data_IF_101429130555
#
_entry.id   IF_101429130555
#
_cell.length_a   1.000
_cell.length_b   1.000
_cell.length_c   1.000
_cell.angle_alpha   90.00
_cell.angle_beta   90.00
_cell.angle_gamma   90.00
#
_symmetry.space_group_name_H-M   'P 1'
#
loop_
_entity.id
_entity.type
_entity.pdbx_description
1 polymer ?
#
# COMPACT_ATOMS: atom_id res chain seq x y z
N UNK A 1 3.95 6.72 24.76
CA UNK A 1 4.20 5.87 25.16
C UNK A 1 5.75 5.59 24.55
N UNK A 2 7.01 5.69 25.19
CA UNK A 2 8.31 5.95 24.35
C UNK A 2 8.41 4.38 23.68
N UNK A 3 9.28 4.60 22.55
CA UNK A 3 9.18 3.69 21.40
C UNK A 3 10.36 2.90 21.76
N UNK A 4 10.76 2.02 21.39
CA UNK A 4 11.29 0.96 21.62
C UNK A 4 12.96 1.07 21.13
N UNK A 5 13.66 1.10 22.08
CA UNK A 5 15.56 1.32 21.95
C UNK A 5 15.61 0.69 20.46
N UNK A 6 16.78 1.63 20.04
CA UNK A 6 17.37 0.68 18.96
C UNK A 6 18.56 -0.87 19.30
N UNK A 7 18.69 -0.45 20.63
CA UNK A 7 19.54 -1.89 20.86
C UNK A 7 18.75 -2.83 21.36
N UNK A 8 17.27 -2.47 21.80
CA UNK A 8 16.56 -4.03 21.64
C UNK A 8 15.70 -4.70 20.32
N UNK A 9 15.67 -3.48 19.28
CA UNK A 9 15.60 -4.14 18.07
C UNK A 9 16.47 -4.52 17.62
N UNK A 10 17.72 -4.56 17.43
CA UNK A 10 19.05 -4.68 16.72
C UNK A 10 19.16 -6.11 17.73
N UNK A 11 19.10 -6.40 19.02
CA UNK A 11 19.97 -7.32 19.49
C UNK A 11 18.83 -8.69 19.49
N UNK A 12 17.65 -8.34 19.40
CA UNK A 12 16.22 -9.35 20.03
C UNK A 12 15.71 -9.18 18.18
N UNK A 13 15.36 -8.40 17.54
CA UNK A 13 14.58 -8.48 16.58
C UNK A 13 14.91 -8.61 15.10
N UNK A 14 16.26 -7.91 14.76
CA UNK A 14 16.94 -8.21 13.66
C UNK A 14 18.29 -8.44 13.53
N UNK A 15 18.64 -9.66 12.70
CA UNK A 15 20.20 -9.78 11.94
C UNK A 15 20.77 -8.47 11.45
N UNK A 16 20.40 -8.22 10.43
CA UNK A 16 20.89 -7.06 9.98
C UNK A 16 20.56 -5.83 10.58
N UNK A 17 21.28 -4.60 10.49
CA UNK A 17 20.86 -3.48 11.30
C UNK A 17 20.16 -2.32 10.32
N UNK A 18 19.09 -2.99 9.52
CA UNK A 18 18.11 -2.11 8.95
C UNK A 18 16.73 -2.56 8.75
N UNK A 19 15.35 -2.47 9.42
CA UNK A 19 14.41 -2.27 8.99
C UNK A 19 13.26 -0.95 8.35
N UNK A 20 12.08 -1.41 8.55
CA UNK A 20 11.15 -1.09 8.28
C UNK A 20 10.16 -1.04 9.60
N UNK A 21 9.75 0.01 10.46
CA UNK A 21 9.24 0.16 11.53
C UNK A 21 7.82 0.31 11.11
N UNK A 22 6.50 -0.44 11.90
CA UNK A 22 5.06 -0.68 11.19
C UNK A 22 4.59 0.02 12.75
N UNK A 23 4.22 0.94 12.97
CA UNK A 23 2.92 1.59 14.19
C UNK A 23 1.53 0.87 13.84
N UNK A 24 1.27 0.26 14.87
CA UNK A 24 0.00 0.01 14.39
C UNK A 24 -1.00 0.63 15.53
N UNK A 25 -0.80 1.18 16.25
CA UNK A 25 -1.55 2.27 16.90
C UNK A 25 -2.32 3.03 15.97
N UNK A 26 -0.68 3.80 15.11
CA UNK A 26 -1.45 4.86 14.05
C UNK A 26 -2.32 3.86 12.74
N UNK A 27 -1.77 2.99 12.57
CA UNK A 27 -3.05 2.10 11.78
C UNK A 27 -4.38 1.77 12.39
N UNK A 28 -4.40 1.52 13.63
CA UNK A 28 -5.94 1.32 13.92
C UNK A 28 -6.32 3.14 14.05
N UNK A 29 -5.99 3.94 14.57
CA UNK A 29 -6.08 4.85 14.28
C UNK A 29 -6.95 5.37 13.09
N UNK A 30 -5.74 5.12 11.89
CA UNK A 30 -6.03 5.94 10.57
C UNK A 30 -7.42 5.04 10.22
N UNK A 31 -7.36 3.34 10.18
CA UNK A 31 -8.84 3.32 10.40
C UNK A 31 -9.62 3.55 11.31
N UNK A 32 -9.87 3.88 12.40
CA UNK A 32 -10.75 4.60 12.78
C UNK A 32 -11.60 5.67 12.26
N UNK A 33 -10.44 6.39 11.91
CA UNK A 33 -11.07 8.01 11.21
C UNK A 33 -11.64 7.77 9.83
N UNK A 34 -11.01 6.78 8.75
CA UNK A 34 -11.81 6.41 8.14
C UNK A 34 -13.17 5.80 8.35
N UNK A 35 -13.45 5.19 9.22
CA UNK A 35 -14.73 4.43 9.58
C UNK A 35 -15.65 6.07 9.98
N UNK A 36 -15.22 6.69 10.64
CA UNK A 36 -15.89 8.02 11.01
C UNK A 36 -15.96 8.96 9.61
N UNK A 37 -15.22 9.31 9.13
CA UNK A 37 -15.64 9.96 7.62
C UNK A 37 -16.71 9.03 6.63
N UNK A 38 -16.36 7.95 6.42
CA UNK A 38 -17.49 6.94 5.65
C UNK A 38 -18.97 6.75 6.84
N UNK A 39 -19.06 7.34 7.77
CA UNK A 39 -20.26 6.52 8.60
C UNK A 39 -20.54 4.91 8.73
N UNK A 40 -21.42 4.55 9.50
CA UNK A 40 -21.29 3.37 9.75
C UNK A 40 -22.60 2.84 9.02
N UNK A 41 -23.13 3.11 7.83
CA UNK A 41 -24.08 2.71 7.19
C UNK A 41 -23.40 2.02 6.03
N UNK A 42 -21.99 2.28 5.36
CA UNK A 42 -21.44 1.68 4.45
C UNK A 42 -20.20 1.16 5.07
N UNK A 43 -19.77 -0.15 3.74
CA UNK A 43 -18.69 -1.01 4.09
C UNK A 43 -17.55 -0.27 3.59
N UNK A 44 -16.34 -0.70 4.68
CA UNK A 44 -14.95 -0.21 4.20
C UNK A 44 -14.74 -1.49 4.23
N UNK A 45 -13.92 -1.23 2.41
CA UNK A 45 -12.58 -2.29 2.68
C UNK A 45 -12.19 -2.12 2.42
N UNK A 46 -10.72 -2.39 2.92
CA UNK A 46 -9.42 -1.96 3.54
C UNK A 46 -8.51 -2.90 1.99
N UNK A 47 -7.89 -1.79 1.68
CA UNK A 47 -7.27 -2.27 0.06
C UNK A 47 -5.70 -2.83 0.62
N UNK A 48 -5.24 -4.06 0.52
CA UNK A 48 -4.25 -4.54 1.43
C UNK A 48 -3.40 -5.34 0.21
N UNK A 49 -3.90 -5.29 -1.34
CA UNK A 49 -2.96 -5.40 -2.12
C UNK A 49 -1.16 -5.21 -1.68
N UNK A 50 -0.51 -6.21 -2.57
CA UNK A 50 0.89 -5.69 -3.05
C UNK A 50 0.99 -5.50 -1.56
N UNK A 51 1.30 -6.54 -0.75
CA UNK A 51 1.71 -6.64 0.82
C UNK A 51 1.34 -5.50 1.47
N UNK A 52 0.26 -5.35 1.59
CA UNK A 52 -0.68 -4.33 1.86
C UNK A 52 0.72 -2.93 2.13
N UNK A 53 1.03 -2.63 0.62
CA UNK A 53 1.66 -1.47 0.23
C UNK A 53 2.95 -1.66 0.65
N UNK A 54 3.44 -3.22 0.71
CA UNK A 54 5.11 -2.90 1.42
C UNK A 54 4.79 -3.33 3.01
N UNK A 55 3.38 -3.16 4.22
CA UNK A 55 3.48 -2.75 5.43
C UNK A 55 3.29 -4.56 5.96
N UNK A 56 2.97 -5.18 5.41
CA UNK A 56 3.05 -6.76 5.74
C UNK A 56 1.24 -7.07 5.67
N UNK A 57 0.76 -7.60 4.69
CA UNK A 57 -0.83 -7.81 4.78
C UNK A 57 -1.55 -8.70 5.76
N UNK A 58 -0.81 -9.37 5.89
CA UNK A 58 -1.35 -10.15 7.35
C UNK A 58 -1.65 -9.56 8.83
N UNK A 59 -0.72 -8.76 9.26
CA UNK A 59 -1.01 -8.13 10.30
C UNK A 59 -1.89 -6.69 10.06
N UNK A 60 -1.82 -6.15 9.06
CA UNK A 60 -2.31 -4.69 8.84
C UNK A 60 -4.00 -4.85 8.53
N UNK A 61 -4.06 -6.02 7.83
CA UNK A 61 -5.43 -6.83 7.22
C UNK A 61 -6.44 -6.86 8.66
N UNK A 62 -5.59 -7.55 10.05
CA UNK A 62 -6.16 -8.01 11.19
C UNK A 62 -6.24 -6.86 11.76
N UNK A 63 -5.41 -5.87 12.03
CA UNK A 63 -5.25 -4.49 12.36
C UNK A 63 -6.81 -3.56 11.83
N UNK A 64 -6.40 -3.67 10.74
CA UNK A 64 -8.06 -3.07 10.00
C UNK A 64 -9.14 -3.63 10.25
N UNK A 65 -9.21 -4.37 10.19
CA UNK A 65 -10.87 -5.52 10.75
C UNK A 65 -10.74 -5.05 11.77
N UNK A 66 -10.03 -4.99 12.95
CA UNK A 66 -10.50 -4.69 14.32
C UNK A 66 -10.69 -3.29 14.54
N UNK A 67 -10.36 -2.47 13.20
CA UNK A 67 -10.63 -1.35 13.90
C UNK A 67 -11.55 -0.39 12.94
N UNK A 68 -12.51 -1.46 11.98
CA UNK A 68 -13.89 -0.51 11.33
C UNK A 68 -13.45 -0.44 9.57
N UNK A 69 -12.57 -1.76 9.59
CA UNK A 69 -12.54 -2.43 7.71
C UNK A 69 -13.83 -3.19 8.05
N UNK A 70 -14.65 -3.66 6.99
CA UNK A 70 -16.00 -5.02 6.86
C UNK A 70 -15.24 -5.92 6.05
N UNK A 71 -13.91 -5.68 5.18
CA UNK A 71 -13.73 -6.47 3.81
C UNK A 71 -12.38 -5.71 4.01
N UNK A 72 -11.84 -6.77 3.08
CA UNK A 72 -10.41 -6.80 2.81
C UNK A 72 -10.45 -6.69 0.87
N UNK A 73 -9.35 -5.88 0.36
CA UNK A 73 -9.32 -6.12 -0.95
C UNK A 73 -7.76 -6.02 -1.68
N UNK A 74 -7.13 -7.07 -2.39
CA UNK A 74 -6.17 -7.88 -2.79
C UNK A 74 -5.93 -7.59 -4.30
N UNK A 75 -4.99 -7.57 -5.07
CA UNK A 75 -4.93 -7.87 -6.68
C UNK A 75 -5.21 -9.05 -7.34
N UNK A 76 -4.21 -10.18 -6.65
CA UNK A 76 -4.64 -11.57 -6.71
C UNK A 76 -5.21 -12.16 -5.96
N UNK A 77 -5.50 -13.22 -6.60
CA UNK A 77 -5.75 -14.96 -5.98
C UNK A 77 -4.57 -15.07 -4.80
N UNK A 78 -3.57 -15.16 -5.46
CA UNK A 78 -2.50 -15.54 -4.24
C UNK A 78 -2.47 -14.49 -3.06
N UNK A 79 -2.77 -13.45 -3.55
CA UNK A 79 -2.53 -12.41 -1.80
C UNK A 79 -4.01 -12.75 -1.25
N UNK A 80 -4.70 -13.43 -1.65
CA UNK A 80 -6.16 -13.00 -0.84
C UNK A 80 -6.00 -14.84 -0.43
N UNK A 81 -5.11 -16.21 -1.11
CA UNK A 81 -4.88 -16.98 -0.36
C UNK A 81 -4.05 -17.02 0.93
N UNK A 82 -3.39 -16.25 0.48
CA UNK A 82 -2.23 -16.11 2.10
C UNK A 82 -2.95 -15.08 3.14
N UNK A 83 -3.78 -14.26 2.86
CA UNK A 83 -4.68 -14.20 3.97
C UNK A 83 -5.74 -15.34 4.86
N UNK A 84 -6.13 -16.65 3.16
CA UNK A 84 -7.01 -17.50 3.90
C UNK A 84 -6.01 -18.10 4.46
N UNK A 85 -4.63 -18.54 4.62
CA UNK A 85 -3.75 -19.22 5.31
C UNK A 85 -3.55 -18.62 6.55
N UNK A 86 -3.68 -17.70 6.78
CA UNK A 86 -3.32 -16.71 7.90
C UNK A 86 -4.54 -16.50 8.84
N UNK A 87 -5.69 -17.61 8.39
CA UNK A 87 -7.02 -17.33 8.78
C UNK A 87 -8.03 -16.31 9.42
N UNK A 88 -7.76 -15.91 8.36
CA UNK A 88 -8.47 -14.18 7.59
C UNK A 88 -10.03 -14.66 7.50
N UNK A 89 -10.49 -14.46 7.83
CA UNK A 89 -12.36 -15.04 7.36
C UNK A 89 -13.06 -13.83 6.62
N UNK A 90 -12.43 -12.54 6.69
CA UNK A 90 -13.57 -11.48 6.42
C UNK A 90 -13.62 -11.76 4.81
N UNK A 91 -14.47 -11.04 4.00
CA UNK A 91 -14.34 -11.47 3.04
C UNK A 91 -13.78 -10.48 1.86
N UNK A 92 -12.95 -11.03 0.54
CA UNK A 92 -11.90 -10.80 0.47
C UNK A 92 -12.19 -10.73 -1.20
N UNK A 93 -12.11 -9.33 -2.01
CA UNK A 93 -12.70 -8.70 -3.22
C UNK A 93 -10.64 -9.16 -4.06
N UNK A 94 -10.70 -9.36 -5.12
CA UNK A 94 -10.18 -9.48 -6.00
C UNK A 94 -10.37 -8.21 -6.93
N UNK A 95 -9.30 -7.37 -7.31
CA UNK A 95 -9.92 -6.07 -7.77
C UNK A 95 -8.66 -6.15 -9.26
N UNK A 96 -8.09 -7.30 -9.38
CA UNK A 96 -6.94 -7.75 -10.90
C UNK A 96 -8.20 -8.53 -11.38
N UNK A 97 -7.58 -9.52 -12.45
CA UNK A 97 -8.17 -10.49 -13.36
C UNK A 97 -7.34 -12.16 -12.60
N UNK A 98 -8.52 -12.67 -12.26
CA UNK A 98 -8.58 -13.85 -11.93
C UNK A 98 -9.09 -15.26 -13.29
N UNK A 99 -7.72 -15.88 -13.74
CA UNK A 99 -8.24 -16.73 -14.78
C UNK A 99 -9.48 -17.49 -14.76
N UNK A 100 -10.24 -18.19 -15.38
CA UNK A 100 -11.19 -19.22 -14.99
C UNK A 100 -10.60 -20.78 -14.64
N UNK A 101 -9.74 -20.57 -15.32
CA UNK A 101 -8.85 -21.68 -14.98
C UNK A 101 -8.65 -22.40 -13.78
N UNK A 102 -8.58 -21.39 -12.65
CA UNK A 102 -8.22 -20.85 -11.41
C UNK A 102 -9.33 -21.28 -10.25
N UNK A 103 -10.73 -21.51 -10.70
CA UNK A 103 -11.91 -21.46 -10.18
C UNK A 103 -12.11 -21.87 -9.01
N UNK A 104 -11.54 -23.27 -9.01
CA UNK A 104 -11.55 -24.83 -8.03
C UNK A 104 -10.86 -23.71 -6.69
N UNK A 105 -9.72 -23.30 -7.05
CA UNK A 105 -8.49 -22.57 -5.90
C UNK A 105 -9.61 -21.11 -5.25
N UNK A 106 -10.59 -20.64 -6.44
CA UNK A 106 -11.02 -19.30 -5.87
C UNK A 106 -12.13 -19.71 -4.67
N UNK A 107 -13.10 -20.79 -5.42
CA UNK A 107 -13.78 -21.45 -4.32
C UNK A 107 -13.81 -21.92 -3.16
N UNK A 108 -12.39 -22.65 -2.93
CA UNK A 108 -11.66 -23.37 -1.52
C UNK A 108 -11.16 -22.21 -1.05
N UNK A 109 -11.30 -21.41 -1.35
CA UNK A 109 -11.00 -19.86 -0.37
C UNK A 109 -11.59 -19.24 -0.38
N UNK A 110 -12.75 -19.39 -0.87
CA UNK A 110 -14.22 -18.07 -1.06
C UNK A 110 -13.66 -16.88 -1.19
N UNK A 111 -12.85 -16.47 -2.12
CA UNK A 111 -13.23 -15.06 -2.73
C UNK A 111 -13.37 -14.87 -3.34
N UNK A 112 -13.68 -13.57 -3.67
CA UNK A 112 -14.95 -12.72 -4.76
C UNK A 112 -14.09 -12.53 -5.75
N UNK A 113 -13.95 -12.74 -7.18
CA UNK A 113 -13.22 -11.89 -8.26
C UNK A 113 -13.97 -11.22 -8.69
N UNK A 114 -13.06 -9.99 -9.49
CA UNK A 114 -13.77 -9.14 -10.19
C UNK A 114 -14.13 -9.73 -11.51
N UNK A 115 -14.70 -9.27 -12.59
CA UNK A 115 -15.34 -10.30 -13.43
C UNK A 115 -15.54 -8.90 -14.57
N UNK A 116 -14.90 -8.95 -15.51
CA UNK A 116 -14.89 -8.28 -16.91
C UNK A 116 -14.92 -9.61 -18.24
N UNK A 117 -14.94 -10.34 -18.50
CA UNK A 117 -14.86 -11.45 -19.24
C UNK A 117 -15.91 -12.64 -18.49
N UNK A 118 -17.02 -12.53 -20.04
CA UNK A 118 -17.99 -13.40 -20.29
C UNK A 118 -17.28 -15.16 -20.38
N UNK A 119 -16.26 -15.34 -20.48
CA UNK A 119 -15.20 -16.66 -20.42
C UNK A 119 -14.76 -17.10 -19.32
N UNK A 120 -14.44 -16.29 -18.18
CA UNK A 120 -13.76 -16.40 -16.83
C UNK A 120 -15.17 -17.03 -16.21
N UNK A 121 -16.11 -16.17 -15.90
CA UNK A 121 -17.40 -16.05 -15.21
C UNK A 121 -18.13 -17.43 -16.10
N UNK A 122 -18.28 -18.10 -17.21
CA UNK A 122 -18.88 -19.40 -17.57
C UNK A 122 -17.79 -20.38 -16.49
N UNK A 123 -16.10 -20.12 -16.56
CA UNK A 123 -15.78 -21.74 -15.92
C UNK A 123 -15.93 -21.10 -14.37
N UNK A 124 -15.96 -19.86 -14.05
CA UNK A 124 -16.41 -19.42 -12.81
C UNK A 124 -17.70 -20.72 -12.03
N UNK A 125 -19.06 -20.30 -12.86
CA UNK A 125 -20.06 -20.99 -12.87
C UNK A 125 -20.20 -22.37 -12.79
N UNK A 126 -19.51 -22.87 -14.14
CA UNK A 126 -19.06 -24.45 -14.11
C UNK A 126 -18.70 -25.12 -12.93
N UNK A 127 -17.58 -24.61 -12.56
CA UNK A 127 -16.43 -25.16 -11.42
C UNK A 127 -17.82 -24.97 -9.49
N UNK A 128 -18.36 -24.24 -9.86
CA UNK A 128 -19.61 -23.65 -8.94
C UNK A 128 -20.45 -24.89 -8.81
N UNK A 129 -21.36 -24.75 -10.27
CA UNK A 129 -22.12 -26.25 -10.51
C UNK A 129 -21.40 -27.83 -9.64
N UNK A 130 -20.13 -28.01 -10.48
CA UNK A 130 -19.26 -29.32 -10.41
C UNK A 130 -19.58 -29.49 -8.38
N UNK A 131 -19.01 -28.31 -7.74
CA UNK A 131 -18.93 -28.53 -6.65
C UNK A 131 -19.50 -28.28 -5.64
N UNK A 132 -21.03 -27.70 -5.77
CA UNK A 132 -22.07 -27.27 -5.68
C UNK A 132 -22.39 -26.04 -4.51
N UNK A 133 -21.58 -25.57 -4.62
CA UNK A 133 -20.93 -24.18 -4.12
C UNK A 133 -21.39 -22.90 -5.10
N UNK A 134 -20.94 -21.64 -4.30
CA UNK A 134 -21.76 -20.60 -5.16
C UNK A 134 -20.49 -19.26 -5.11
N UNK A 135 -20.29 -18.80 -6.20
CA UNK A 135 -19.42 -17.51 -6.34
C UNK A 135 -19.92 -16.22 -6.28
N UNK A 136 -19.63 -15.84 -5.48
CA UNK A 136 -19.93 -14.09 -5.32
C UNK A 136 -19.03 -13.03 -6.09
N UNK A 137 -19.71 -12.60 -7.01
CA UNK A 137 -18.56 -11.75 -8.34
C UNK A 137 -19.07 -10.56 -8.08
N UNK A 138 -17.78 -9.69 -8.51
CA UNK A 138 -18.24 -8.07 -9.25
C UNK A 138 -17.60 -7.46 -10.28
N UNK A 139 -18.67 -7.08 -10.91
CA UNK A 139 -18.43 -7.10 -12.36
C UNK A 139 -17.98 -5.44 -12.26
N UNK A 140 -16.85 -5.44 -12.74
CA UNK A 140 -15.42 -4.12 -13.24
C UNK A 140 -16.62 -3.49 -14.14
N UNK A 141 -16.52 -2.07 -14.02
CA UNK A 141 -17.19 -1.37 -15.27
C UNK A 141 -16.21 -0.42 -15.56
N UNK A 142 -15.69 -0.26 -16.94
CA UNK A 142 -14.68 1.04 -17.64
C UNK A 142 -15.50 2.02 -17.49
N UNK A 143 -15.43 3.27 -17.14
CA UNK A 143 -16.14 4.89 -17.07
C UNK A 143 -14.88 5.70 -17.47
N UNK A 144 -13.52 5.45 -17.74
CA UNK A 144 -13.05 5.98 -18.26
C UNK A 144 -11.37 6.41 -17.20
N UNK A 145 -11.29 4.87 -16.95
CA UNK A 145 -9.96 4.58 -16.27
C UNK A 145 -9.08 3.90 -17.49
N UNK A 146 -9.92 3.10 -18.73
CA UNK A 146 -9.22 2.89 -19.85
C UNK A 146 -8.13 1.53 -19.34
N UNK A 147 -8.42 0.62 -18.59
CA UNK A 147 -7.45 -0.12 -17.51
C UNK A 147 -8.02 -1.64 -17.70
N UNK A 148 -9.27 -2.15 -17.01
CA UNK A 148 -9.87 -3.22 -17.20
C UNK A 148 -11.11 -2.52 -16.84
N UNK A 149 -12.60 -4.03 -17.43
CA UNK A 149 -14.07 -3.65 -17.03
C UNK A 149 -14.71 -3.36 -18.60
N UNK A 150 -15.89 -3.84 -18.44
CA UNK A 150 -16.74 -3.00 -19.16
C UNK A 150 -17.10 -2.15 -19.42
N UNK A 151 -16.72 -1.54 -20.84
CA UNK A 151 -17.36 -0.02 -21.52
C UNK A 151 -18.53 0.11 -21.59
N UNK A 152 -19.55 0.35 -20.80
CA UNK A 152 -20.90 0.67 -20.63
C UNK A 152 -21.74 1.38 -22.29
N UNK A 153 -22.10 -0.21 -23.08
CA UNK A 153 -22.55 -0.30 -23.79
C UNK A 153 -23.87 -1.43 -24.59
N UNK A 154 -24.37 -1.01 -24.85
CA UNK A 154 -25.77 -2.17 -25.55
C UNK A 154 -24.98 -3.64 -25.22
N UNK A 155 -23.96 -3.55 -25.78
CA UNK A 155 -23.35 -4.89 -26.25
C UNK A 155 -22.75 -5.69 -24.62
N UNK A 156 -22.06 -4.76 -23.92
CA UNK A 156 -22.03 -4.72 -22.05
C UNK A 156 -23.20 -5.52 -21.62
N UNK A 157 -24.13 -4.77 -21.57
CA UNK A 157 -25.71 -4.88 -20.89
C UNK A 157 -26.05 -6.59 -21.01
N UNK A 158 -25.93 -6.65 -22.83
CA UNK A 158 -26.33 -8.15 -22.80
C UNK A 158 -25.30 -8.97 -22.69
N UNK A 159 -24.10 -8.77 -22.40
CA UNK A 159 -23.35 -9.98 -21.80
C UNK A 159 -23.29 -10.07 -20.19
N UNK A 160 -23.20 -8.86 -19.76
CA UNK A 160 -23.43 -9.13 -18.06
C UNK A 160 -25.01 -9.77 -17.33
N UNK A 161 -25.65 -9.49 -18.71
CA UNK A 161 -27.40 -10.11 -18.36
C UNK A 161 -27.27 -11.61 -18.44
N UNK A 162 -26.01 -12.30 -19.41
CA UNK A 162 -25.63 -13.94 -19.63
C UNK A 162 -24.86 -14.01 -18.50
N UNK A 163 -23.89 -13.36 -18.15
CA UNK A 163 -23.10 -13.67 -16.79
C UNK A 163 -24.02 -13.96 -15.91
N UNK A 164 -25.23 -13.03 -15.36
CA UNK A 164 -26.06 -12.96 -14.30
C UNK A 164 -27.02 -14.56 -14.23
N UNK A 165 -27.35 -14.83 -15.55
CA UNK A 165 -28.19 -15.75 -15.76
C UNK A 165 -27.04 -17.30 -15.55
N UNK A 166 -25.67 -16.94 -15.45
CA UNK A 166 -25.26 -18.57 -15.28
C UNK A 166 -25.47 -18.96 -14.01
N UNK A 167 -25.64 -20.45 -13.65
CA UNK A 167 -25.76 -21.29 -12.64
C UNK A 167 -24.67 -21.11 -11.45
N UNK A 168 -24.75 -20.75 -10.35
CA UNK A 168 -24.02 -20.85 -9.35
C UNK A 168 -23.54 -19.92 -9.12
N UNK A 169 -23.47 -18.35 -10.20
CA UNK A 169 -22.81 -17.07 -9.56
C UNK A 169 -23.71 -15.93 -9.09
N UNK A 170 -23.48 -15.54 -8.13
CA UNK A 170 -24.18 -14.12 -7.06
C UNK A 170 -23.24 -13.03 -7.78
N UNK A 171 -24.55 -12.18 -8.31
CA UNK A 171 -24.00 -10.84 -8.67
C UNK A 171 -24.04 -9.89 -7.16
N UNK A 172 -22.84 -10.00 -6.84
CA UNK A 172 -22.46 -9.55 -5.29
C UNK A 172 -21.99 -7.85 -5.27
N UNK A 173 -21.49 -7.48 -6.68
CA UNK A 173 -20.71 -6.10 -6.90
C UNK A 173 -20.70 -5.88 -8.50
N UNK A 174 -20.63 -4.55 -8.18
CA UNK A 174 -20.29 -3.61 -9.37
C UNK A 174 -19.73 -2.33 -8.99
N UNK A 175 -18.58 -2.08 -9.95
CA UNK A 175 -17.34 -0.42 -9.57
C UNK A 175 -17.04 -0.73 -10.92
N UNK A 176 -16.63 0.94 -10.34
CA UNK A 176 -15.84 1.79 -11.65
C UNK A 176 -14.43 1.91 -10.56
N UNK A 177 -13.07 2.56 -11.21
CA UNK A 177 -12.16 3.39 -10.79
C UNK A 177 -11.94 4.61 -11.25
N UNK A 178 -12.03 5.75 -10.30
CA UNK A 178 -11.82 6.82 -10.77
C UNK A 178 -10.23 7.07 -11.14
N UNK A 179 -9.87 7.66 -12.31
CA UNK A 179 -8.35 8.72 -12.63
C UNK A 179 -8.11 9.45 -12.27
N UNK A 180 -8.77 10.45 -11.86
CA UNK A 180 -8.32 11.82 -11.10
C UNK A 180 -9.39 12.59 -10.18
N UNK A 181 -9.94 11.31 -8.97
CA UNK A 181 -10.51 12.00 -8.50
C UNK A 181 -9.04 12.84 -7.04
N UNK A 182 -7.87 12.05 -6.98
CA UNK A 182 -7.17 12.80 -6.65
C UNK A 182 -6.17 14.61 -7.23
N UNK A 183 -7.04 14.85 -8.55
CA UNK A 183 -6.57 16.49 -8.35
C UNK A 183 -7.51 17.10 -8.16
N UNK A 184 -7.62 18.61 -7.81
CA UNK A 184 -8.93 19.60 -6.95
C UNK A 184 -9.60 19.85 -8.13
N UNK A 185 -9.62 19.60 -9.46
CA UNK A 185 -10.78 19.60 -10.49
C UNK A 185 -11.65 18.37 -10.42
N UNK A 186 -12.57 17.99 -9.75
CA UNK A 186 -13.23 17.25 -9.88
C UNK A 186 -14.38 16.62 -11.24
N UNK A 187 -13.88 17.29 -12.09
CA UNK A 187 -15.41 17.09 -13.17
C UNK A 187 -15.15 16.09 -14.10
N UNK A 188 -13.71 15.78 -14.35
CA UNK A 188 -14.08 14.06 -14.81
C UNK A 188 -14.76 12.95 -13.62
N UNK A 189 -14.01 13.18 -12.62
CA UNK A 189 -14.72 11.96 -11.41
C UNK A 189 -16.17 12.57 -11.60
N UNK A 190 -17.03 13.14 -11.67
CA UNK A 190 -18.39 13.20 -11.95
C UNK A 190 -18.99 13.05 -13.31
N UNK A 191 -17.94 13.12 -13.80
CA UNK A 191 -18.56 12.55 -15.04
C UNK A 191 -18.16 10.83 -15.07
N UNK A 192 -17.18 10.23 -15.00
CA UNK A 192 -16.88 8.70 -14.49
C UNK A 192 -18.45 8.20 -13.41
N UNK A 193 -18.92 8.88 -12.74
CA UNK A 193 -19.59 8.60 -11.77
C UNK A 193 -20.99 8.85 -12.53
N UNK A 194 -21.62 9.65 -13.21
CA UNK A 194 -22.52 9.81 -13.90
C UNK A 194 -22.63 8.55 -14.69
N UNK A 195 -21.48 8.34 -16.19
CA UNK A 195 -21.38 7.29 -16.66
C UNK A 195 -21.60 5.98 -16.13
N UNK A 196 -21.20 5.60 -14.89
CA UNK A 196 -21.67 4.56 -13.81
C UNK A 196 -22.85 4.36 -13.69
N UNK A 197 -22.99 5.68 -12.72
CA UNK A 197 -24.56 5.53 -12.33
C UNK A 197 -25.79 4.95 -13.92
N UNK A 198 -25.16 5.69 -14.88
CA UNK A 198 -26.39 5.47 -15.94
C UNK A 198 -26.01 3.77 -16.25
N UNK A 199 -24.85 3.20 -16.59
CA UNK A 199 -24.94 1.64 -16.91
C UNK A 199 -25.35 1.16 -15.46
N UNK A 200 -25.36 1.13 -14.30
CA UNK A 200 -25.81 0.53 -13.32
C UNK A 200 -27.43 0.67 -13.47
N UNK A 201 -28.08 1.75 -14.17
CA UNK A 201 -29.85 1.64 -14.29
C UNK A 201 -30.13 1.13 -15.22
N UNK A 202 -28.99 1.35 -16.39
CA UNK A 202 -29.10 0.29 -17.81
C UNK A 202 -29.39 -1.37 -17.64
N UNK A 203 -28.41 -1.75 -16.83
CA UNK A 203 -28.32 -3.19 -16.13
C UNK A 203 -29.39 -3.54 -15.16
N UNK A 204 -30.18 -2.73 -14.37
CA UNK A 204 -31.30 -3.13 -13.87
C UNK A 204 -32.67 -2.72 -14.73
N UNK A 205 -32.80 -2.04 -15.58
CA UNK A 205 -34.00 -2.26 -16.56
C UNK A 205 -33.93 -3.23 -17.19
N UNK A 206 -32.53 -3.90 -17.50
CA UNK A 206 -32.54 -4.84 -17.88
C UNK A 206 -32.34 -6.28 -17.25
N UNK A 207 -33.08 -6.24 -16.14
CA UNK A 207 -33.04 -7.24 -15.07
C UNK A 207 -31.89 -7.67 -14.16
N UNK A 208 -30.62 -7.37 -14.13
CA UNK A 208 -29.49 -7.39 -13.14
C UNK A 208 -29.39 -6.46 -12.12
N UNK A 209 -29.50 -6.85 -10.95
CA UNK A 209 -29.15 -5.89 -9.62
C UNK A 209 -27.92 -6.44 -9.31
N UNK A 210 -27.05 -5.59 -8.03
CA UNK A 210 -26.26 -6.01 -6.97
C UNK A 210 -26.39 -5.58 -5.91
N UNK A 211 -25.40 -6.38 -5.12
CA UNK A 211 -25.88 -6.13 -3.34
C UNK A 211 -25.12 -4.99 -3.21
N UNK A 212 -24.07 -4.50 -3.82
CA UNK A 212 -22.71 -3.11 -3.61
C UNK A 212 -22.35 -2.89 -4.56
N UNK A 213 -23.06 -1.27 -4.73
CA UNK A 213 -22.25 -0.46 -5.52
C UNK A 213 -21.09 0.32 -5.29
N UNK A 214 -19.63 0.05 -5.90
CA UNK A 214 -18.86 0.62 -5.13
C UNK A 214 -18.03 1.62 -6.34
N UNK A 215 -17.08 2.66 -6.08
CA UNK A 215 -16.37 3.64 -6.98
C UNK A 215 -15.26 4.34 -6.00
N UNK A 216 -15.54 4.65 -4.80
CA UNK A 216 -14.13 5.65 -4.20
C UNK A 216 -13.29 5.13 -3.79
N UNK A 217 -12.15 5.35 -4.39
CA UNK A 217 -10.90 5.15 -3.98
C UNK A 217 -10.44 6.05 -2.82
N UNK A 218 -9.20 6.25 -2.19
CA UNK A 218 -8.61 6.94 -1.47
C UNK A 218 -8.89 8.34 -1.36
N UNK A 219 -8.74 9.23 -2.66
CA UNK A 219 -9.41 10.56 -2.57
C UNK A 219 -10.76 11.00 -3.01
N UNK A 220 -11.52 9.78 -3.80
CA UNK A 220 -13.11 9.74 -3.44
C UNK A 220 -13.55 9.52 -2.26
N UNK A 221 -12.69 8.62 -1.23
CA UNK A 221 -13.18 8.71 0.25
C UNK A 221 -13.14 10.02 0.73
N UNK A 222 -12.38 10.38 0.50
CA UNK A 222 -12.11 12.08 1.14
C UNK A 222 -12.92 13.04 0.84
N UNK A 223 -12.99 13.51 -0.49
CA UNK A 223 -13.62 14.62 -1.32
C UNK A 223 -14.83 14.52 -2.07
N UNK A 224 -15.13 13.15 -1.84
CA UNK A 224 -16.93 12.82 -2.70
C UNK A 224 -17.43 11.79 -1.99
N UNK A 225 -17.90 12.92 -0.79
CA UNK A 225 -18.73 11.80 0.48
C UNK A 225 -19.93 11.07 -0.45
N UNK A 226 -20.58 11.98 -1.58
CA UNK A 226 -22.27 11.51 -1.93
C UNK A 226 -21.99 10.61 -2.90
N UNK A 227 -20.80 10.37 -3.65
CA UNK A 227 -20.51 8.84 -4.18
C UNK A 227 -19.69 7.61 -3.35
N UNK A 228 -19.72 7.88 -2.25
CA UNK A 228 -19.46 6.45 -1.10
C UNK A 228 -20.23 5.48 -1.78
N UNK A 229 -21.42 5.24 -2.19
CA UNK A 229 -22.30 4.56 -2.17
C UNK A 229 -23.03 3.48 -1.39
N UNK A 230 -22.75 2.06 -1.12
CA UNK A 230 -22.74 1.41 -0.19
C UNK A 230 -21.56 0.76 0.48
N UNK A 231 -20.19 0.92 -0.35
CA UNK A 231 -18.58 0.30 -0.07
C UNK A 231 -17.85 1.87 -0.86
N UNK A 232 -16.92 1.69 0.00
CA UNK A 232 -15.75 2.64 -0.29
C UNK A 232 -14.52 1.59 -0.35
N UNK A 233 -13.58 1.75 -0.61
CA UNK A 233 -12.16 1.28 -1.19
C UNK A 233 -10.85 1.84 -0.85
N UNK A 234 -10.68 2.72 0.27
CA UNK A 234 -9.84 3.37 0.85
C UNK A 234 -8.10 2.80 0.93
N UNK A 235 -7.76 3.26 -0.29
CA UNK A 235 -5.61 2.41 0.05
C UNK A 235 -5.12 3.45 0.68
N UNK A 236 -4.22 4.38 0.27
CA UNK A 236 -3.13 4.85 0.65
C UNK A 236 -3.13 5.47 1.89
N UNK A 237 -4.44 6.25 2.16
CA UNK A 237 -4.47 6.87 3.43
C UNK A 237 -4.88 5.91 4.61
N UNK A 238 -5.35 5.08 4.33
CA UNK A 238 -5.57 4.17 5.37
C UNK A 238 -3.53 3.96 5.95
N UNK A 239 -2.73 4.06 4.88
CA UNK A 239 -1.43 3.80 5.67
C UNK A 239 -0.81 5.21 6.13
N UNK A 240 -2.00 5.90 5.83
CA UNK A 240 -1.26 7.37 6.46
C UNK A 240 -0.87 8.34 5.65
N UNK A 241 -1.01 8.32 4.11
CA UNK A 241 -0.39 8.97 3.08
C UNK A 241 -1.46 9.82 2.36
N UNK A 242 -0.94 10.82 1.95
CA UNK A 242 -2.19 12.37 0.81
C UNK A 242 -2.19 11.28 0.04
N UNK A 243 -3.43 11.16 -0.91
CA UNK A 243 -3.83 10.61 -2.18
C UNK A 243 -3.22 11.47 -3.09
N UNK A 244 -2.54 12.53 -3.17
CA UNK A 244 -1.85 13.31 -3.41
C UNK A 244 -1.64 14.80 -3.42
N UNK A 245 -1.06 15.71 -4.02
CA UNK A 245 -0.16 16.51 -3.58
C UNK A 245 -1.48 18.06 -3.29
N UNK A 246 -2.79 17.58 -4.46
CA UNK A 246 -3.75 18.16 -4.22
C UNK A 246 -5.51 17.13 -3.74
N UNK A 247 -5.37 16.12 -2.86
CA UNK A 247 -6.20 15.81 -2.06
C UNK A 247 -5.33 15.45 -0.84
N UNK A 248 -5.28 16.57 0.31
CA UNK A 248 -4.32 15.88 1.49
C UNK A 248 -5.05 15.17 2.40
N UNK A 249 -4.66 14.91 3.88
CA UNK A 249 -5.57 14.04 4.71
C UNK A 249 -5.47 15.12 5.84
N UNK A 250 -4.88 16.52 5.51
CA UNK A 250 -5.24 17.68 6.34
C UNK A 250 -6.26 17.86 7.00
N UNK A 251 -6.40 18.05 8.18
CA UNK A 251 -7.81 17.92 8.88
C UNK A 251 -8.40 17.00 9.73
N UNK A 252 -7.70 15.82 9.29
CA UNK A 252 -8.02 14.27 9.73
C UNK A 252 -6.99 13.99 10.76
N UNK A 253 -7.06 12.91 11.52
CA UNK A 253 -6.51 12.06 11.99
C UNK A 253 -5.97 11.07 11.83
N UNK A 254 -5.35 11.38 10.35
CA UNK A 254 -4.51 10.38 9.84
C UNK A 254 -3.20 10.39 9.55
N UNK A 255 -2.37 9.73 9.66
CA UNK A 255 -0.95 9.77 9.78
C UNK A 255 -0.05 8.67 9.53
N UNK A 256 1.22 8.74 8.50
CA UNK A 256 2.27 7.59 8.22
C UNK A 256 1.94 6.96 9.36
N UNK A 257 2.12 5.26 9.29
CA UNK A 257 2.49 4.43 10.25
C UNK A 257 3.86 3.49 9.17
N UNK A 258 4.48 3.51 8.35
CA UNK A 258 6.20 3.61 8.27
C UNK A 258 7.00 4.28 8.30
N UNK A 259 7.86 3.78 9.06
CA UNK A 259 9.76 4.55 8.88
C UNK A 259 10.61 3.28 8.54
N UNK A 260 11.48 4.20 7.73
CA UNK A 260 12.37 3.08 7.28
C UNK A 260 13.99 3.61 7.85
N UNK A 261 14.47 2.76 8.97
CA UNK A 261 15.52 2.90 9.91
C UNK A 261 16.70 1.59 9.29
N UNK A 262 17.89 2.14 9.97
CA UNK A 262 19.10 1.77 9.92
C UNK A 262 19.73 1.81 11.10
N UNK A 263 20.78 1.23 11.60
CA UNK A 263 22.28 1.86 12.45
C UNK A 263 23.81 1.52 11.29
N UNK A 264 24.39 2.90 11.90
CA UNK A 264 25.34 3.34 10.84
C UNK A 264 26.32 1.98 11.21
N UNK A 265 26.88 1.21 10.44
CA UNK A 265 27.83 0.47 10.51
C UNK A 265 29.48 0.19 10.06
N UNK A 266 29.71 1.68 9.73
CA UNK A 266 31.33 2.03 9.53
C UNK A 266 31.22 3.51 9.53
N UNK A 267 32.14 3.45 10.04
CA UNK A 267 32.44 5.11 10.19
C UNK A 267 34.06 5.60 9.80
N UNK A 268 34.35 6.66 8.85
CA UNK A 268 35.23 6.97 8.99
C UNK A 268 35.58 8.40 8.60
N UNK A 269 37.45 8.96 8.43
CA UNK A 269 37.30 10.29 8.29
C UNK A 269 37.82 9.96 7.10
N UNK A 270 37.91 10.81 5.78
CA UNK A 270 38.63 10.95 4.34
C UNK A 270 38.86 12.45 4.49
N UNK A 271 39.73 12.38 3.61
CA UNK A 271 40.93 13.89 3.56
C UNK A 271 40.69 14.53 1.64
N UNK A 272 41.00 15.84 1.93
CA UNK A 272 41.05 16.60 0.69
C UNK A 272 41.23 15.78 -0.29
N UNK A 273 40.27 15.53 -1.73
CA UNK A 273 40.72 14.57 -2.74
C UNK A 273 40.30 13.20 -2.93
N UNK A 274 39.94 13.06 -1.79
CA UNK A 274 39.51 11.31 -1.84
C UNK A 274 38.02 11.15 -2.30
N UNK A 275 37.55 10.50 -2.44
CA UNK A 275 36.30 10.48 -3.30
C UNK A 275 35.27 9.06 -2.62
N UNK A 276 33.99 9.51 -2.81
CA UNK A 276 32.91 8.32 -2.39
C UNK A 276 32.08 7.75 -3.21
N UNK A 277 32.39 6.26 -3.03
CA UNK A 277 31.41 5.55 -3.88
C UNK A 277 31.60 5.72 -5.50
N UNK A 278 30.43 4.74 -6.45
CA UNK A 278 31.06 4.23 -7.47
C UNK A 278 30.92 5.48 -8.55
N UNK A 279 31.98 6.25 -9.22
CA UNK A 279 31.83 7.48 -10.49
C UNK A 279 32.00 8.60 -9.21
N UNK A 280 33.07 8.49 -7.99
CA UNK A 280 33.33 9.77 -7.98
C UNK A 280 32.53 10.51 -7.81
N UNK A 281 31.41 10.78 -7.75
CA UNK A 281 30.59 12.39 -7.84
C UNK A 281 30.47 12.78 -6.60
N UNK A 282 31.36 12.47 -5.07
CA UNK A 282 31.51 13.16 -3.87
C UNK A 282 32.93 13.35 -4.01
N UNK A 283 33.59 14.46 -3.79
CA UNK A 283 35.02 14.49 -3.44
C UNK A 283 35.09 15.57 -2.64
N UNK A 284 35.93 14.87 -1.35
CA UNK A 284 35.55 15.69 0.28
C UNK A 284 36.90 17.09 -0.64
N UNK A 285 36.12 18.12 0.38
CA UNK A 285 37.53 19.70 0.20
C UNK A 285 38.07 19.36 1.70
N UNK A 286 38.07 18.72 2.55
CA UNK A 286 38.68 18.59 3.73
C UNK A 286 38.39 17.29 4.84
N UNK A 287 38.69 17.34 5.98
CA UNK A 287 38.92 16.29 6.68
C UNK A 287 36.79 16.18 6.69
N UNK A 288 36.59 15.07 6.12
CA UNK A 288 34.99 14.87 6.34
C UNK A 288 34.49 13.32 6.85
N UNK A 289 33.88 13.32 7.59
CA UNK A 289 33.44 11.77 8.51
C UNK A 289 32.55 11.64 7.77
N UNK A 290 32.71 10.52 7.35
CA UNK A 290 31.80 9.39 6.41
C UNK A 290 31.43 8.08 7.28
N UNK A 291 29.68 8.06 7.18
CA UNK A 291 29.23 7.00 8.02
C UNK A 291 28.50 5.95 6.76
N UNK A 292 29.10 4.93 7.18
CA UNK A 292 27.98 4.22 6.30
C UNK A 292 26.78 3.08 6.92
N UNK A 293 26.15 3.10 5.85
CA UNK A 293 24.49 2.31 6.15
C UNK A 293 24.35 1.34 5.43
N UNK A 294 23.82 0.13 6.18
CA UNK A 294 24.10 -1.22 5.77
C UNK A 294 22.62 -1.45 4.25
N UNK A 295 22.16 -0.26 3.31
CA UNK A 295 20.84 -0.27 3.04
C UNK A 295 21.35 0.37 1.70
N UNK A 296 20.67 0.00 0.36
CA UNK A 296 20.85 0.24 -0.89
C UNK A 296 19.85 0.07 -1.81
N UNK A 297 19.87 0.18 -3.17
CA UNK A 297 18.32 -0.03 -3.86
C UNK A 297 17.88 -1.28 -4.21
N UNK A 298 18.96 -2.15 -3.77
CA UNK A 298 18.29 -3.57 -3.51
C UNK A 298 17.48 -3.77 -2.38
N UNK A 299 17.31 -3.08 -1.35
CA UNK A 299 16.88 -3.08 -0.23
C UNK A 299 15.41 -2.04 -0.64
N UNK A 300 14.77 -1.67 -1.84
CA UNK A 300 14.10 -0.60 -2.16
C UNK A 300 14.49 0.75 -1.88
N UNK A 301 15.80 1.16 -1.65
CA UNK A 301 16.34 2.59 -1.30
C UNK A 301 16.34 3.17 -2.77
N UNK A 302 16.00 3.62 -3.18
CA UNK A 302 16.00 4.09 -4.66
C UNK A 302 17.79 4.57 -5.10
N UNK A 303 18.02 4.42 -5.94
CA UNK A 303 19.63 5.04 -6.61
C UNK A 303 19.01 6.61 -7.42
N UNK A 304 18.16 6.72 -7.67
CA UNK A 304 17.90 8.06 -7.70
C UNK A 304 17.25 8.99 -6.69
N UNK A 305 18.01 8.91 -5.62
CA UNK A 305 18.29 9.65 -4.58
C UNK A 305 19.70 10.09 -4.11
N UNK A 306 20.53 9.59 -4.75
CA UNK A 306 22.21 9.32 -4.91
C UNK A 306 22.38 10.86 -4.98
N UNK A 307 23.00 11.63 -3.69
CA UNK A 307 23.34 12.63 -3.32
C UNK A 307 22.30 13.98 -3.44
N UNK A 308 21.36 14.23 -2.85
CA UNK A 308 19.76 13.99 -3.16
C UNK A 308 18.99 14.59 -2.30
N UNK A 309 18.95 13.56 -1.02
CA UNK A 309 18.35 12.90 0.38
C UNK A 309 19.18 13.48 1.09
N UNK A 310 18.40 13.92 2.00
CA UNK A 310 19.27 14.16 3.96
C UNK A 310 18.46 12.86 4.46
N UNK A 311 19.28 12.01 5.28
CA UNK A 311 18.86 11.21 6.59
C UNK A 311 18.67 12.09 7.65
N UNK A 312 17.91 11.36 8.83
CA UNK A 312 18.47 12.12 10.66
C UNK A 312 19.52 10.79 11.15
N UNK A 313 20.20 11.44 11.54
CA UNK A 313 21.20 11.30 13.06
C UNK A 313 21.02 12.01 14.22
N UNK A 314 20.54 11.35 14.93
CA UNK A 314 20.70 12.10 16.35
C UNK A 314 19.81 13.52 16.40
N UNK A 315 18.55 13.88 15.51
CA UNK A 315 17.71 14.35 15.34
C UNK A 315 18.32 15.49 14.88
N UNK A 316 19.21 15.33 13.74
CA UNK A 316 19.89 16.33 12.91
C UNK A 316 20.04 15.73 11.43
N UNK A 317 19.56 16.65 10.69
CA UNK A 317 19.52 16.06 9.00
C UNK A 317 21.37 15.81 8.73
N UNK A 318 21.58 14.49 7.80
CA UNK A 318 22.65 14.30 7.72
C UNK A 318 22.70 13.88 6.27
N UNK A 319 23.69 14.54 5.37
CA UNK A 319 23.38 14.50 3.62
C UNK A 319 23.64 13.17 3.08
N UNK A 320 23.55 12.98 2.41
CA UNK A 320 23.53 11.46 1.43
C UNK A 320 25.07 11.48 0.28
N UNK A 321 25.79 11.14 0.53
CA UNK A 321 26.90 11.61 -0.40
C UNK A 321 27.37 10.31 -1.25
N UNK A 322 27.91 10.60 -2.65
CA UNK A 322 28.10 9.83 -3.90
C UNK A 322 26.71 8.77 -3.81
N UNK A 323 27.01 7.88 -4.68
CA UNK A 323 26.50 7.20 -5.66
C UNK A 323 25.75 6.16 -4.24
N UNK A 324 24.54 5.93 -4.24
CA UNK A 324 24.26 4.78 -3.73
C UNK A 324 24.33 3.55 -4.37
N UNK A 325 25.03 2.64 -3.56
CA UNK A 325 25.37 0.98 -3.76
C UNK A 325 23.99 0.12 -3.76
N UNK A 326 24.56 -1.17 -4.46
CA UNK A 326 22.84 -2.79 -4.14
C UNK A 326 22.74 -2.43 -3.18
N UNK A 327 24.00 -2.38 -1.86
CA UNK A 327 23.73 -2.56 -0.42
C UNK A 327 24.18 -1.74 0.82
N UNK A 328 24.77 -0.70 0.44
CA UNK A 328 24.99 0.06 1.44
C UNK A 328 24.90 1.80 0.45
N UNK A 329 25.30 2.30 1.25
CA UNK A 329 25.00 4.13 0.76
C UNK A 329 25.76 4.69 1.82
N UNK A 330 26.44 6.01 1.93
CA UNK A 330 27.41 6.71 2.71
C UNK A 330 26.58 8.33 3.14
N UNK A 331 26.86 8.81 3.81
CA UNK A 331 26.45 9.73 4.78
C UNK A 331 27.44 10.52 5.29
N UNK A 332 27.56 11.84 5.05
CA UNK A 332 28.35 13.26 5.24
C UNK A 332 27.93 13.24 7.35
N UNK A 333 28.35 12.93 8.22
CA UNK A 333 28.41 13.29 9.71
C UNK A 333 29.29 14.28 10.01
N UNK A 334 30.07 15.08 9.63
CA UNK A 334 31.04 16.00 9.80
C UNK A 334 30.84 16.84 10.73
N UNK A 335 29.07 17.26 10.62
CA UNK A 335 28.81 18.36 11.97
C UNK A 335 28.04 17.96 12.88
N UNK A 336 27.91 16.94 12.67
CA UNK A 336 26.88 16.26 13.45
C UNK A 336 27.68 15.05 14.72
N UNK A 337 27.62 15.75 16.05
CA UNK A 337 28.88 15.32 17.82
C UNK A 337 28.50 14.12 17.68
N UNK A 338 29.30 13.04 18.33
CA UNK A 338 29.62 11.93 19.06
C UNK A 338 29.17 10.78 18.43
N UNK A 339 28.86 11.38 16.82
CA UNK A 339 28.55 9.96 16.04
C UNK A 339 28.95 8.95 16.40
N UNK A 340 28.70 7.41 16.04
CA UNK A 340 29.26 6.29 16.45
C UNK A 340 28.69 5.21 15.71
N UNK A 341 29.74 4.37 15.18
CA UNK A 341 28.90 2.80 14.68
C UNK A 341 27.46 2.48 15.74
N UNK A 342 27.05 1.84 14.83
CA UNK A 342 25.61 1.02 16.30
C UNK A 342 24.81 2.66 16.43
N UNK A 343 24.54 3.91 15.99
CA UNK A 343 23.83 4.90 15.87
C UNK A 343 22.87 4.72 14.98
N UNK A 344 21.40 4.88 15.45
CA UNK A 344 20.38 4.84 14.93
C UNK A 344 20.31 5.83 13.67
N UNK A 345 20.11 5.20 12.25
CA UNK A 345 19.62 6.77 10.96
C UNK A 345 18.04 6.42 10.62
N UNK A 346 17.50 7.17 10.50
CA UNK A 346 16.11 7.46 9.98
C UNK A 346 16.21 7.99 8.61
N UNK A 347 16.06 6.79 7.83
CA UNK A 347 15.76 7.25 6.10
C UNK A 347 14.30 7.71 5.31
N UNK A 348 13.64 7.56 6.01
CA UNK A 348 12.32 8.26 6.60
C UNK A 348 11.41 7.54 7.33
N UNK A 349 10.62 9.05 7.96
CA UNK A 349 10.00 9.19 9.56
C UNK A 349 10.47 10.18 9.75
N UNK A 350 10.36 9.87 11.07
CA UNK A 350 10.36 11.45 12.51
C UNK A 350 11.51 10.93 13.38
N UNK A 351 12.27 11.41 13.60
CA UNK A 351 12.90 11.30 15.22
C UNK A 351 13.14 13.20 15.68
N UNK A 352 12.96 12.82 17.01
CA UNK A 352 12.78 14.28 17.18
C UNK A 352 12.42 14.87 17.13
N UNK A 353 12.40 16.33 16.60
CA UNK A 353 11.60 17.68 15.75
C UNK A 353 11.66 17.22 14.07
N UNK A 354 12.91 16.39 13.57
CA UNK A 354 13.04 16.35 12.51
C UNK A 354 11.84 15.47 11.61
N UNK A 355 12.12 15.66 10.62
CA UNK A 355 11.11 14.60 9.56
C UNK A 355 11.69 14.08 8.18
N UNK A 356 12.07 13.36 7.25
CA UNK A 356 12.20 13.29 5.86
C UNK A 356 11.12 12.52 5.84
N UNK A 357 9.99 12.97 5.00
CA UNK A 357 8.86 12.41 4.86
C UNK A 357 8.84 11.03 3.50
N UNK A 358 8.32 10.06 2.87
CA UNK A 358 8.01 9.47 1.96
C UNK A 358 7.57 10.43 0.70
N UNK A 359 6.85 11.92 1.01
CA UNK A 359 6.86 12.53 -0.23
C UNK A 359 8.06 12.99 -0.66
N UNK A 360 9.16 13.50 0.13
CA UNK A 360 10.27 13.95 0.08
C UNK A 360 11.30 13.13 -0.84
N UNK A 361 11.08 11.80 -0.36
CA UNK A 361 11.47 10.44 -1.22
C UNK A 361 10.92 10.21 -2.65
N UNK A 362 10.10 10.17 -2.86
CA UNK A 362 8.90 10.38 -3.98
C UNK A 362 9.05 11.24 -5.28
N UNK A 363 9.68 13.04 -4.51
CA UNK A 363 9.63 14.08 -4.75
C UNK A 363 11.15 13.65 -5.66
N UNK A 364 11.86 13.36 -5.14
CA UNK A 364 13.51 13.26 -5.32
C UNK A 364 13.48 12.52 -6.55
N UNK A 365 13.14 11.11 -6.63
CA UNK A 365 12.46 10.18 -7.48
C UNK A 365 11.78 10.46 -8.18
N UNK A 366 11.15 11.24 -8.80
CA UNK A 366 10.25 11.94 -10.05
C UNK A 366 8.69 11.06 -9.92
N UNK A 367 8.74 10.08 -8.58
CA UNK A 367 7.73 9.03 -8.52
C UNK A 367 6.37 9.76 -7.15
N UNK A 368 5.78 8.68 -7.09
CA UNK A 368 4.72 8.86 -5.60
C UNK A 368 4.97 8.00 -4.66
N UNK A 369 4.51 8.15 -3.73
CA UNK A 369 4.79 7.47 -2.44
C UNK A 369 4.51 5.60 -2.64
N UNK A 370 3.29 5.57 -3.33
CA UNK A 370 2.79 4.06 -3.51
C UNK A 370 3.82 3.57 -4.02
N UNK A 371 4.81 3.57 -4.70
CA UNK A 371 6.24 3.14 -5.36
C UNK A 371 7.30 3.24 -4.55
N UNK A 372 7.03 3.95 -2.97
CA UNK A 372 8.40 4.23 -2.17
C UNK A 372 8.14 3.35 -1.31
N UNK A 373 6.59 2.80 -0.90
CA UNK A 373 6.43 1.95 0.01
C UNK A 373 6.06 0.97 -0.30
N UNK A 374 5.98 0.18 -1.72
CA UNK A 374 5.78 -0.67 -2.18
C UNK A 374 7.18 -1.22 -2.77
N UNK A 375 8.31 -0.71 -2.46
CA UNK A 375 9.65 -1.05 -3.60
C UNK A 375 10.85 -1.38 -1.92
N UNK A 376 9.79 -0.94 -0.96
CA UNK A 376 10.86 -1.80 0.44
C UNK A 376 11.07 -2.86 0.16
N UNK A 377 11.90 -3.58 -0.30
CA UNK A 377 12.04 -5.51 -0.78
C UNK A 377 12.00 -6.09 1.19
N UNK A 378 11.46 -7.50 0.47
CA UNK A 378 11.43 -8.60 1.47
C UNK A 378 12.77 -8.64 2.37
N UNK A 379 13.80 -8.33 1.56
CA UNK A 379 14.98 -8.32 2.68
C UNK A 379 15.23 -7.27 4.06
N UNK A 380 14.14 -6.56 3.79
CA UNK A 380 14.22 -5.97 5.02
C UNK A 380 13.16 -6.32 5.99
N UNK A 381 13.40 -6.51 7.25
CA UNK A 381 12.27 -7.21 7.75
C UNK A 381 10.95 -5.52 8.50
N UNK A 382 9.94 -5.96 8.80
CA UNK A 382 8.94 -5.37 9.23
C UNK A 382 9.06 -5.48 11.06
N UNK A 383 9.04 -4.44 11.34
CA UNK A 383 9.06 -4.26 13.01
C UNK A 383 7.91 -3.99 13.51
N UNK A 384 6.80 -4.59 13.72
CA UNK A 384 5.41 -4.03 14.52
C UNK A 384 5.65 -3.83 16.00
N UNK A 385 5.50 -2.37 15.98
CA UNK A 385 5.11 -1.53 17.23
C UNK A 385 3.75 -1.23 17.64
N UNK A 386 3.06 -1.75 19.01
CA UNK A 386 1.93 -1.77 19.76
C UNK A 386 2.53 -0.98 21.11
N UNK A 387 1.50 -0.11 21.59
CA UNK A 387 1.83 0.86 22.77
C UNK A 387 3.15 0.86 23.10
N UNK A 388 4.03 1.32 22.12
CA UNK A 388 5.40 1.32 22.95
C UNK A 388 6.25 0.16 22.45
N UNK A 389 5.61 -1.13 22.51
CA UNK A 389 6.22 -2.02 22.37
C UNK A 389 6.46 -2.82 20.83
N UNK A 390 7.64 -3.83 20.32
CA UNK A 390 7.56 -4.79 19.49
C UNK A 390 6.62 -5.95 20.29
N UNK A 391 5.52 -6.20 18.79
CA UNK A 391 4.17 -7.15 19.54
C UNK A 391 4.50 -8.46 18.25
N UNK A 392 5.43 -7.80 17.40
CA UNK A 392 5.90 -8.73 16.14
C UNK A 392 7.12 -8.65 14.83
N UNK A 393 7.66 -9.70 14.73
CA UNK A 393 8.70 -9.06 13.54
C UNK A 393 8.26 -9.91 11.91
N UNK A 394 8.35 -9.55 10.95
CA UNK A 394 7.65 -10.09 9.87
C UNK A 394 9.34 -10.20 8.83
N UNK A 395 10.07 -11.46 8.65
CA UNK A 395 11.44 -11.64 7.99
C UNK A 395 11.04 -12.68 6.68
N UNK A 396 11.10 -12.10 5.49
CA UNK A 396 10.45 -12.73 4.48
C UNK A 396 11.31 -13.78 4.18
N UNK A 397 12.88 -13.46 4.47
CA UNK A 397 13.88 -14.42 3.89
C UNK A 397 14.66 -15.50 4.63
N UNK A 398 13.77 -16.17 5.93
CA UNK A 398 14.06 -16.63 7.48
C UNK A 398 12.89 -17.65 7.41
N UNK A 399 11.65 -17.18 6.97
CA UNK A 399 10.60 -18.53 7.29
C UNK A 399 10.65 -19.69 6.25
N UNK A 400 11.08 -20.17 6.86
CA UNK A 400 11.09 -21.50 5.91
C UNK A 400 9.66 -22.24 6.61
#
# INVERSE_FOLDING_TARGET
MARPTVTEITENYTKRPVWAEIDLDRAAENMREIRRITGKDRLVTAVVKADAYGHGAVMLSKVFLQNGADRLAVSSLDEGTELRRAKITAPILILGHTAGERAEELLDNDIEPAVFSYRDAEMFSRKAVETGREVKIHIAADTGMCRIGYVPSPEAIEEVKKIAALPGITMQGIFTHFSEADIADKEWAHEQHSRFSAFIDALKGAGVTFNIHHCCNSAGTLELPDFHREMIRPGIIQYGYDASKEVLVTGTKIKPIMSLRCCITHLKTIYEGDCVGYGRHFTAKGPTKIATLPIGYADGYNRALSSKIDVIVHGVRAHQVGNICMDQCMIDVSHIPDVKVGDEVVLFGEQGSECVSADEIADTCHTIIHEITCNINRRVPRIYVQNGKIVQRLEYLTQS
#
